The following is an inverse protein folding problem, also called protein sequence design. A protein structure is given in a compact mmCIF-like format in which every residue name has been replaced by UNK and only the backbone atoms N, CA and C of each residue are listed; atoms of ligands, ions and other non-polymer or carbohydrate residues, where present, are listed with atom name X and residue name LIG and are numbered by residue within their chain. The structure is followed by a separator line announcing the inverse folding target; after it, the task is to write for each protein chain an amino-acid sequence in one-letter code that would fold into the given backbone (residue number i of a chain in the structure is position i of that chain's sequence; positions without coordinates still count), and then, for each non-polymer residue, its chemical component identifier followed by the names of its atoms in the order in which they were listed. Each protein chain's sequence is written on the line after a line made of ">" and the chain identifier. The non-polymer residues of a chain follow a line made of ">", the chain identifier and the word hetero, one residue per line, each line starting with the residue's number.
data_IF_917201906771
#
_entry.id   IF_917201906771
#
_cell.length_a   1.000
_cell.length_b   1.000
_cell.length_c   1.000
_cell.angle_alpha   90.00
_cell.angle_beta   90.00
_cell.angle_gamma   90.00
#
_symmetry.space_group_name_H-M   'P 1'
#
loop_
_entity.id
_entity.type
_entity.pdbx_description
1 polymer ?
#
# COMPACT_ATOMS: atom_id res chain seq x y z
N UNK A 1 31.45 -35.54 51.84
CA UNK A 1 30.80 -36.53 51.02
C UNK A 1 29.33 -36.40 51.24
N UNK A 2 28.60 -35.22 50.64
CA UNK A 2 27.17 -35.73 51.12
C UNK A 2 26.09 -36.09 49.89
N UNK A 3 26.23 -37.04 49.65
CA UNK A 3 25.38 -37.88 48.60
C UNK A 3 24.08 -37.18 48.32
N UNK A 4 23.71 -35.95 48.11
CA UNK A 4 22.61 -35.45 47.57
C UNK A 4 21.66 -36.13 47.08
N UNK A 5 20.80 -36.66 47.80
CA UNK A 5 19.76 -37.41 47.62
C UNK A 5 18.52 -37.72 46.10
N UNK A 6 19.25 -37.80 45.10
CA UNK A 6 18.58 -38.05 44.01
C UNK A 6 17.66 -39.39 44.13
N UNK A 7 16.55 -39.07 44.57
CA UNK A 7 15.17 -39.81 44.74
C UNK A 7 14.79 -40.03 43.44
N UNK A 8 14.69 -40.90 42.55
CA UNK A 8 14.24 -41.43 41.44
C UNK A 8 12.96 -40.87 40.87
N UNK A 9 13.30 -39.98 40.07
CA UNK A 9 12.60 -39.09 39.54
C UNK A 9 11.49 -40.30 39.23
N UNK A 10 9.70 -39.73 39.27
CA UNK A 10 8.71 -40.53 38.89
C UNK A 10 8.90 -40.39 36.97
N UNK A 11 8.25 -41.99 36.83
CA UNK A 11 8.63 -42.07 35.57
C UNK A 11 8.13 -41.57 34.39
N UNK A 12 7.05 -40.12 34.94
CA UNK A 12 6.11 -39.32 34.32
C UNK A 12 7.63 -38.31 33.85
N UNK A 13 8.59 -37.83 34.40
CA UNK A 13 9.27 -37.08 34.67
C UNK A 13 10.22 -36.68 32.87
N UNK A 14 10.62 -37.99 32.47
CA UNK A 14 11.37 -38.02 31.10
C UNK A 14 10.03 -37.62 30.18
N UNK A 15 9.06 -37.26 30.10
CA UNK A 15 7.94 -36.84 29.30
C UNK A 15 7.51 -35.32 29.78
N UNK A 16 7.77 -35.40 31.02
CA UNK A 16 7.48 -33.65 31.32
C UNK A 16 8.72 -32.75 30.38
N UNK A 17 9.94 -33.46 30.71
CA UNK A 17 11.14 -32.90 30.20
C UNK A 17 11.00 -32.71 29.04
N UNK A 18 10.70 -33.58 27.77
CA UNK A 18 10.51 -33.46 26.58
C UNK A 18 9.43 -32.56 26.05
N UNK A 19 8.29 -32.38 26.61
CA UNK A 19 7.11 -31.58 26.33
C UNK A 19 7.51 -29.90 26.68
N UNK A 20 8.15 -29.94 28.01
CA UNK A 20 9.12 -28.96 28.56
C UNK A 20 10.42 -28.57 26.98
N UNK A 21 11.41 -29.08 26.89
CA UNK A 21 11.49 -29.00 25.38
C UNK A 21 11.23 -28.62 24.25
N UNK A 22 10.28 -29.40 23.70
CA UNK A 22 9.49 -28.92 22.68
C UNK A 22 8.66 -27.70 22.93
N UNK A 23 8.06 -27.25 23.80
CA UNK A 23 7.64 -26.00 23.95
C UNK A 23 8.49 -24.72 23.58
N UNK A 24 10.05 -24.90 23.97
CA UNK A 24 11.25 -24.10 23.93
C UNK A 24 11.73 -24.22 22.65
N UNK A 25 11.43 -25.38 21.62
CA UNK A 25 11.59 -25.31 20.33
C UNK A 25 10.87 -24.40 19.43
N UNK A 26 9.53 -24.78 19.98
CA UNK A 26 8.23 -24.23 19.54
C UNK A 26 8.24 -22.04 19.62
N UNK A 27 8.62 -21.85 21.01
CA UNK A 27 9.18 -20.64 21.23
C UNK A 27 10.10 -20.16 20.31
N UNK A 28 10.96 -20.49 20.39
CA UNK A 28 12.19 -20.50 19.80
C UNK A 28 11.86 -20.41 17.68
N UNK A 29 11.04 -21.19 17.31
CA UNK A 29 10.73 -21.69 15.97
C UNK A 29 9.23 -20.26 15.36
N UNK A 30 8.91 -19.84 16.31
CA UNK A 30 7.61 -18.92 16.17
C UNK A 30 8.16 -17.57 16.30
N UNK A 31 8.95 -17.12 17.00
CA UNK A 31 10.19 -16.31 17.45
C UNK A 31 10.74 -15.79 16.00
N UNK A 32 11.25 -16.74 15.59
CA UNK A 32 12.11 -17.01 14.25
C UNK A 32 11.54 -16.52 13.01
N UNK A 33 10.62 -17.10 12.91
CA UNK A 33 9.52 -17.30 11.91
C UNK A 33 8.55 -15.64 12.22
N UNK A 34 8.42 -14.93 13.12
CA UNK A 34 7.95 -13.57 12.99
C UNK A 34 9.16 -12.47 12.30
N UNK A 35 10.04 -12.55 12.69
CA UNK A 35 11.61 -12.04 12.42
C UNK A 35 11.78 -12.48 10.86
N UNK A 36 12.03 -13.53 10.44
CA UNK A 36 11.87 -13.63 8.93
C UNK A 36 10.68 -13.22 8.22
N UNK A 37 9.73 -13.19 8.86
CA UNK A 37 8.16 -12.50 7.93
C UNK A 37 8.53 -10.99 7.73
N UNK A 38 8.90 -10.33 8.92
CA UNK A 38 9.47 -9.10 8.72
C UNK A 38 10.18 -8.44 8.24
N UNK A 39 11.22 -9.35 7.82
CA UNK A 39 12.33 -8.88 6.70
C UNK A 39 11.56 -9.34 5.26
N UNK A 40 10.43 -10.30 5.41
CA UNK A 40 10.46 -10.37 3.89
C UNK A 40 9.15 -9.75 3.77
N UNK A 41 8.25 -9.12 4.73
CA UNK A 41 7.48 -8.00 3.81
C UNK A 41 8.12 -6.51 3.68
N UNK A 42 9.15 -6.51 4.31
CA UNK A 42 9.97 -5.07 4.22
C UNK A 42 10.53 -5.19 3.24
N UNK A 43 11.03 -6.16 2.41
CA UNK A 43 11.19 -6.14 0.26
C UNK A 43 9.93 -5.99 -0.14
N UNK A 44 9.20 -6.81 0.08
CA UNK A 44 7.65 -6.33 -0.52
C UNK A 44 7.53 -4.62 -0.28
N UNK A 45 7.32 -4.16 0.64
CA UNK A 45 7.06 -2.97 0.98
C UNK A 45 7.71 -2.02 -0.26
N UNK A 46 9.01 -2.56 -0.29
CA UNK A 46 9.77 -1.55 -1.17
C UNK A 46 9.52 -1.64 -2.39
N UNK A 47 9.09 -2.89 -3.03
CA UNK A 47 8.43 -2.66 -4.11
C UNK A 47 6.88 -2.05 -4.51
N UNK A 48 6.58 -2.22 -3.65
CA UNK A 48 5.21 -1.49 -3.16
C UNK A 48 5.18 -0.30 -3.29
N UNK A 49 5.87 0.26 -2.85
CA UNK A 49 6.25 1.84 -2.60
C UNK A 49 6.54 2.62 -3.93
N UNK A 50 7.34 1.95 -4.82
CA UNK A 50 7.56 2.29 -6.50
C UNK A 50 6.58 2.15 -6.79
N UNK A 51 5.46 1.01 -7.07
CA UNK A 51 4.43 0.94 -7.58
C UNK A 51 3.32 2.06 -7.36
N UNK A 52 3.10 2.11 -6.30
CA UNK A 52 2.15 3.23 -5.41
C UNK A 52 2.76 4.28 -5.75
N UNK A 53 3.74 4.79 -5.69
CA UNK A 53 4.12 6.03 -6.54
C UNK A 53 3.71 6.12 -7.90
N UNK A 54 3.95 5.50 -8.63
CA UNK A 54 3.57 5.17 -10.21
C UNK A 54 2.27 5.46 -10.53
N UNK A 55 1.41 4.73 -10.06
CA UNK A 55 0.01 5.00 -9.70
C UNK A 55 -0.86 6.10 -9.31
N UNK A 56 0.54 7.36 -8.41
CA UNK A 56 -0.41 8.33 -7.70
C UNK A 56 -0.10 9.28 -8.91
N UNK A 57 1.41 9.34 -9.62
CA UNK A 57 1.66 10.19 -10.87
C UNK A 57 0.50 9.71 -12.23
N UNK A 58 0.12 8.44 -12.52
CA UNK A 58 -0.56 8.15 -13.60
C UNK A 58 -2.21 8.48 -12.81
N UNK A 59 -2.45 8.41 -11.78
CA UNK A 59 -4.29 9.00 -11.00
C UNK A 59 -3.83 10.82 -11.33
N UNK A 60 -2.88 11.12 -11.64
CA UNK A 60 -2.64 12.88 -11.57
C UNK A 60 -2.19 13.14 -13.11
N UNK A 61 -2.25 12.65 -13.95
CA UNK A 61 -1.72 12.84 -15.52
C UNK A 61 -3.66 12.47 -15.65
N UNK A 62 -4.25 11.65 -14.94
CA UNK A 62 -5.21 11.47 -16.13
C UNK A 62 -6.26 12.78 -15.28
N UNK A 63 -6.38 12.95 -13.97
CA UNK A 63 -6.91 14.02 -13.54
C UNK A 63 -6.41 15.62 -14.63
N UNK A 64 -5.48 15.58 -14.91
CA UNK A 64 -4.43 16.36 -16.21
C UNK A 64 -5.31 16.00 -17.40
N UNK A 65 -5.53 15.29 -17.70
CA UNK A 65 -6.29 14.78 -19.12
C UNK A 65 -7.59 14.81 -19.08
N UNK A 66 -8.45 13.99 -17.90
CA UNK A 66 -9.79 14.73 -17.89
C UNK A 66 -10.39 16.20 -17.64
N UNK A 67 -9.76 17.23 -17.48
CA UNK A 67 -9.61 18.54 -17.76
C UNK A 67 -9.64 18.94 -18.70
N UNK A 68 -8.86 18.91 -19.50
CA UNK A 68 -8.70 19.22 -20.81
C UNK A 68 -9.29 18.44 -22.10
N UNK A 69 -9.90 17.27 -21.32
CA UNK A 69 -10.86 17.07 -22.20
C UNK A 69 -12.34 17.18 -22.41
N UNK A 70 -12.43 17.82 -21.33
CA UNK A 70 -13.72 18.55 -20.50
C UNK A 70 -13.82 19.68 -21.27
N UNK A 71 -12.40 20.90 -21.36
CA UNK A 71 -12.48 22.06 -21.48
C UNK A 71 -12.72 22.08 -23.12
N UNK A 72 -12.06 21.18 -24.04
CA UNK A 72 -12.16 20.50 -25.55
C UNK A 72 -13.55 20.55 -26.08
N UNK A 73 -14.84 19.42 -24.76
CA UNK A 73 -15.97 19.49 -25.48
C UNK A 73 -16.70 20.33 -25.09
N UNK A 74 -16.68 21.51 -23.82
CA UNK A 74 -17.18 22.62 -24.24
C UNK A 74 -17.05 23.44 -25.24
N UNK A 75 -15.91 23.40 -25.83
CA UNK A 75 -15.68 24.30 -26.56
C UNK A 75 -15.97 23.80 -28.13
N UNK A 76 -16.21 22.62 -28.65
CA UNK A 76 -17.02 22.05 -29.30
C UNK A 76 -18.33 22.06 -29.33
N UNK A 77 -19.09 21.93 -28.10
CA UNK A 77 -20.51 22.16 -27.59
C UNK A 77 -20.72 23.53 -27.84
N UNK A 78 -19.58 24.54 -27.84
CA UNK A 78 -20.18 26.02 -27.40
C UNK A 78 -20.36 26.38 -29.16
N UNK A 79 -19.21 25.92 -29.84
CA UNK A 79 -18.61 25.86 -31.83
C UNK A 79 -20.18 25.63 -31.89
N UNK A 80 -20.58 24.54 -32.14
CA UNK A 80 -20.80 23.46 -32.45
C UNK A 80 -23.03 23.84 -32.19
N UNK A 81 -23.34 23.83 -31.30
CA UNK A 81 -24.61 23.91 -30.36
C UNK A 81 -25.19 25.38 -30.43
N UNK A 82 -23.73 25.84 -29.71
CA UNK A 82 -24.46 27.56 -29.60
C UNK A 82 -23.96 28.14 -30.99
N UNK A 83 -23.11 28.01 -31.97
CA UNK A 83 -23.08 28.31 -33.15
C UNK A 83 -21.63 30.12 -32.53
N UNK A 84 -21.19 30.28 -31.52
CA UNK A 84 -19.89 30.76 -30.79
C UNK A 84 -18.92 30.45 -31.05
N UNK A 85 -18.31 31.73 -32.37
CA UNK A 85 -17.02 32.09 -33.58
C UNK A 85 -16.86 33.37 -32.16
N UNK A 86 -15.73 34.03 -33.02
CA UNK A 86 -14.74 34.73 -32.07
C UNK A 86 -15.11 35.73 -32.85
N UNK A 87 -16.09 36.56 -32.66
CA UNK A 87 -16.54 37.78 -33.86
C UNK A 87 -15.31 38.62 -34.05
N UNK A 88 -14.88 38.64 -35.21
CA UNK A 88 -14.19 39.49 -35.88
C UNK A 88 -14.30 41.29 -35.32
N UNK A 89 -12.86 41.80 -35.49
CA UNK A 89 -12.88 43.32 -35.01
C UNK A 89 -14.25 44.19 -35.55
N UNK A 90 -14.94 43.98 -36.55
CA UNK A 90 -15.89 44.46 -37.27
C UNK A 90 -17.44 44.41 -36.06
N UNK A 91 -17.60 43.75 -35.69
CA UNK A 91 -18.87 42.80 -34.85
C UNK A 91 -18.27 43.65 -33.23
N UNK A 92 -17.69 44.06 -32.88
CA UNK A 92 -17.51 44.71 -31.60
C UNK A 92 -18.17 45.74 -31.02
N UNK A 93 -19.36 46.21 -30.60
CA UNK A 93 -20.22 47.09 -30.40
C UNK A 93 -20.05 47.45 -28.47
N UNK A 94 -19.26 47.82 -28.27
CA UNK A 94 -18.81 48.37 -26.71
C UNK A 94 -19.73 49.39 -26.39
N UNK A 95 -21.14 48.76 -25.36
CA UNK A 95 -22.09 49.79 -25.16
C UNK A 95 -21.28 49.85 -23.98
N UNK A 96 -21.41 51.42 -23.46
CA UNK A 96 -20.61 52.41 -22.39
C UNK A 96 -21.99 52.60 -21.30
N UNK A 97 -21.57 52.48 -20.03
CA UNK A 97 -22.46 51.68 -18.76
C UNK A 97 -23.65 53.28 -18.64
#
# INVERSE_FOLDING_TARGET
>A
MSKLFAKPLPGGSFFMLLLFVGVLISAIAVSYSAHYNRQLLNTLYGELSVRDKAQAEWGRLILEQSTWTAHSRIEVLATEQLKMHIPGAAEVRMVAP
#
